data_IF_493830079623
#
_entry.id   IF_493830079623
#
_cell.length_a   1.000
_cell.length_b   1.000
_cell.length_c   1.000
_cell.angle_alpha   90.00
_cell.angle_beta   90.00
_cell.angle_gamma   90.00
#
_symmetry.space_group_name_H-M   'P 1'
#
loop_
_entity.id
_entity.type
_entity.pdbx_description
1 polymer ?
#
# COMPACT_ATOMS: atom_id res chain seq x y z
N UNK A 1 2.60 -44.29 -7.85
CA UNK A 1 3.58 -42.71 -7.46
C UNK A 1 3.00 -41.98 -8.48
N UNK A 2 1.67 -41.58 -7.80
CA UNK A 2 1.22 -40.26 -8.63
C UNK A 2 1.49 -39.46 -7.78
N UNK A 3 2.18 -38.20 -7.75
CA UNK A 3 2.92 -36.61 -7.22
C UNK A 3 1.50 -36.42 -6.95
N UNK A 4 1.13 -35.94 -5.66
CA UNK A 4 0.15 -34.70 -5.29
C UNK A 4 0.84 -34.44 -5.36
N UNK A 5 0.22 -33.08 -6.30
CA UNK A 5 0.62 -31.58 -6.46
C UNK A 5 -0.34 -30.59 -5.45
N UNK A 6 0.70 -30.68 -4.19
CA UNK A 6 -0.47 -29.56 -3.53
C UNK A 6 -1.30 -28.53 -3.72
N UNK A 7 -2.60 -27.79 -3.77
CA UNK A 7 -2.94 -26.82 -4.44
C UNK A 7 -2.41 -25.63 -3.77
N UNK A 8 -2.03 -24.68 -5.03
CA UNK A 8 -1.62 -23.59 -4.75
C UNK A 8 -2.13 -22.68 -4.08
N UNK A 9 -2.29 -22.67 -2.73
CA UNK A 9 -2.68 -21.93 -2.02
C UNK A 9 -1.93 -20.71 -1.67
N UNK A 10 -1.32 -20.14 -2.53
CA UNK A 10 -1.75 -18.65 -3.17
C UNK A 10 -3.34 -17.95 -2.95
N UNK A 11 -3.03 -17.62 -1.93
CA UNK A 11 -4.27 -16.99 -1.43
C UNK A 11 -3.25 -15.29 -2.44
N UNK A 12 -3.93 -15.27 -3.82
CA UNK A 12 -3.77 -14.03 -4.63
C UNK A 12 -4.29 -12.88 -3.65
N UNK A 13 -3.34 -12.00 -3.48
CA UNK A 13 -3.29 -10.47 -2.75
C UNK A 13 -4.61 -9.79 -3.67
N UNK A 14 -5.68 -9.53 -2.95
CA UNK A 14 -6.74 -8.95 -4.24
C UNK A 14 -6.16 -7.61 -4.40
N UNK A 15 -5.81 -7.87 -5.85
CA UNK A 15 -4.80 -6.82 -6.30
C UNK A 15 -5.88 -5.67 -6.43
N UNK A 16 -5.65 -4.52 -5.96
CA UNK A 16 -6.64 -2.83 -6.55
C UNK A 16 -5.53 -2.28 -7.17
N UNK A 17 -6.40 -1.72 -7.98
CA UNK A 17 -5.28 -1.20 -8.79
C UNK A 17 -5.87 0.62 -8.68
N UNK A 18 -4.74 1.63 -8.75
CA UNK A 18 -5.67 3.09 -8.52
C UNK A 18 -5.22 3.78 -9.96
N UNK A 19 -5.80 4.60 -10.36
CA UNK A 19 -5.56 5.46 -11.32
C UNK A 19 -5.49 6.93 -11.14
N UNK A 20 -4.54 7.31 -10.92
CA UNK A 20 -4.00 8.80 -11.17
C UNK A 20 -4.71 9.53 -12.19
N UNK A 21 -5.36 10.21 -12.53
CA UNK A 21 -5.18 11.58 -13.00
C UNK A 21 -4.43 12.87 -12.80
N UNK A 22 -3.44 13.04 -13.81
CA UNK A 22 -2.11 13.86 -13.10
C UNK A 22 -1.30 14.67 -14.48
N UNK A 23 -1.09 15.77 -14.60
CA UNK A 23 -0.05 16.49 -15.65
C UNK A 23 1.16 15.53 -15.67
N UNK A 24 1.47 15.88 -16.60
CA UNK A 24 3.13 14.80 -17.05
C UNK A 24 4.46 15.09 -15.88
N UNK A 25 4.27 16.47 -15.73
CA UNK A 25 5.59 17.20 -15.15
C UNK A 25 5.52 16.60 -13.78
N UNK A 26 4.15 16.44 -13.18
CA UNK A 26 4.41 15.42 -12.13
C UNK A 26 4.65 14.03 -12.05
N UNK A 27 4.01 13.46 -12.87
CA UNK A 27 4.20 12.10 -13.50
C UNK A 27 5.89 11.52 -13.23
N UNK A 28 6.43 12.77 -14.14
CA UNK A 28 7.69 12.62 -14.39
C UNK A 28 8.40 12.97 -13.32
N UNK A 29 8.38 14.05 -12.57
CA UNK A 29 8.68 14.03 -11.36
C UNK A 29 8.67 12.84 -10.13
N UNK A 30 7.77 11.92 -9.62
CA UNK A 30 7.63 10.95 -9.40
C UNK A 30 8.41 9.89 -10.01
N UNK A 31 8.55 9.71 -11.18
CA UNK A 31 9.34 8.75 -11.93
C UNK A 31 10.72 8.84 -11.72
N UNK A 32 10.90 9.87 -11.66
CA UNK A 32 12.41 10.44 -11.48
C UNK A 32 13.26 10.05 -9.83
N UNK A 33 12.11 10.37 -8.97
CA UNK A 33 12.40 10.22 -7.51
C UNK A 33 12.34 8.68 -7.32
N UNK A 34 11.10 7.88 -7.71
CA UNK A 34 11.30 6.42 -7.83
C UNK A 34 12.74 6.11 -8.50
N UNK A 35 12.94 6.43 -9.27
CA UNK A 35 14.45 5.80 -10.17
C UNK A 35 15.80 6.26 -8.70
N UNK A 36 15.55 7.28 -8.67
CA UNK A 36 16.66 7.75 -6.92
C UNK A 36 16.36 6.78 -6.22
N UNK A 37 15.87 6.72 -6.07
CA UNK A 37 15.43 5.67 -4.65
C UNK A 37 15.92 4.24 -5.12
N UNK A 38 15.68 3.72 -6.17
CA UNK A 38 15.89 2.42 -6.73
C UNK A 38 14.32 1.30 -6.07
N UNK A 39 13.20 2.47 -6.37
CA UNK A 39 12.26 2.02 -6.28
C UNK A 39 11.40 2.34 -7.22
N UNK A 40 9.97 0.97 -7.57
CA UNK A 40 9.03 1.40 -8.09
C UNK A 40 8.05 2.56 -7.78
N UNK A 41 7.78 3.29 -8.97
CA UNK A 41 6.15 4.99 -8.21
C UNK A 41 5.09 3.55 -7.50
N UNK A 42 5.21 2.01 -7.99
CA UNK A 42 3.83 1.50 -6.70
C UNK A 42 4.59 1.56 -5.39
N UNK A 43 5.79 0.99 -5.25
CA UNK A 43 6.33 0.76 -3.64
C UNK A 43 6.66 1.91 -3.47
N UNK A 44 6.83 3.49 -3.70
CA UNK A 44 7.17 4.27 -3.35
C UNK A 44 5.38 4.55 -2.98
N UNK A 45 4.29 4.35 -3.64
CA UNK A 45 3.48 4.47 -3.21
C UNK A 45 2.54 3.89 -1.66
N UNK A 46 2.85 2.47 -1.61
CA UNK A 46 3.14 1.85 -0.89
C UNK A 46 3.37 1.89 0.22
N UNK A 47 4.84 2.24 0.38
CA UNK A 47 5.50 2.87 1.59
C UNK A 47 4.87 4.40 2.27
N UNK A 48 4.16 4.50 0.93
CA UNK A 48 3.09 5.52 1.54
C UNK A 48 1.93 5.44 2.18
N UNK A 49 1.46 4.92 2.14
CA UNK A 49 0.24 4.67 2.57
C UNK A 49 0.78 3.55 3.63
N UNK A 50 1.33 3.04 3.67
CA UNK A 50 1.92 1.88 4.83
C UNK A 50 2.29 3.10 5.95
N UNK A 51 2.68 4.13 6.17
CA UNK A 51 2.63 5.60 6.99
C UNK A 51 1.50 6.00 7.57
N UNK A 52 0.10 5.28 6.29
CA UNK A 52 -1.15 6.44 7.23
C UNK A 52 -1.51 6.12 8.38
N UNK A 53 -2.00 6.63 9.52
CA UNK A 53 -2.74 5.81 10.39
C UNK A 53 -3.43 5.09 10.27
N UNK A 54 -3.48 4.13 10.97
CA UNK A 54 -5.29 3.18 10.91
C UNK A 54 -6.21 3.83 11.54
N UNK A 55 -7.25 4.20 10.69
CA UNK A 55 -8.13 5.07 11.02
C UNK A 55 -9.32 4.44 12.24
N UNK A 56 -8.99 2.62 12.19
CA UNK A 56 -9.68 2.31 13.28
C UNK A 56 -9.01 2.54 14.96
N UNK A 57 -7.66 3.38 14.95
CA UNK A 57 -7.47 3.52 15.80
C UNK A 57 -7.53 4.83 16.57
N UNK A 58 -8.25 5.84 16.10
CA UNK A 58 -8.18 7.21 16.12
C UNK A 58 -9.43 7.64 16.76
N UNK A 59 -10.17 6.68 17.03
CA UNK A 59 -11.39 6.65 17.81
C UNK A 59 -11.47 6.35 19.40
N UNK A 60 -10.05 5.75 19.62
CA UNK A 60 -9.95 5.19 21.45
C UNK A 60 -9.06 6.75 21.88
N UNK A 61 -9.97 7.84 22.00
CA UNK A 61 -9.58 8.50 23.07
C UNK A 61 -10.17 8.22 24.10
N UNK A 62 -9.56 7.38 25.62
CA UNK A 62 -9.82 7.43 26.41
C UNK A 62 -10.75 8.55 27.56
N UNK A 63 -11.98 8.65 27.12
CA UNK A 63 -12.43 9.57 27.97
C UNK A 63 -11.98 8.83 29.46
N UNK A 64 -11.61 10.05 29.93
CA UNK A 64 -11.39 9.43 31.77
C UNK A 64 -13.33 9.35 32.43
N UNK A 65 -13.35 8.46 33.43
CA UNK A 65 -14.62 8.36 33.69
C UNK A 65 -14.65 9.78 34.59
N UNK A 66 -15.85 10.50 34.36
CA UNK A 66 -16.04 11.73 35.34
C UNK A 66 -16.65 11.08 36.70
N UNK A 67 -16.05 11.67 37.53
CA UNK A 67 -16.24 11.56 39.14
C UNK A 67 -17.72 12.00 39.36
#
# INVERSE_FOLDING_TARGET
>A
MLAYYPNNVYTAMKEKSLRFRMHERRYNKLKLYAQSKQKTMTQLIEDWVDRLPNPENLGSSKTPPSE
#
